data_IF_412690011242
#
_entry.id   IF_412690011242
#
_cell.length_a   1.000
_cell.length_b   1.000
_cell.length_c   1.000
_cell.angle_alpha   90.00
_cell.angle_beta   90.00
_cell.angle_gamma   90.00
#
_symmetry.space_group_name_H-M   'P 1'
#
loop_
_entity.id
_entity.type
_entity.pdbx_description
1 polymer ?
#
# COMPACT_ATOMS: atom_id res chain seq x y z
N UNK A 1 -9.65 7.40 49.01
CA UNK A 1 -10.78 7.77 47.90
C UNK A 1 -10.17 8.18 46.49
N UNK A 2 -9.31 6.92 46.00
CA UNK A 2 -9.05 7.56 44.75
C UNK A 2 -9.82 7.10 43.42
N UNK A 3 -10.19 7.92 42.56
CA UNK A 3 -11.11 7.80 41.48
C UNK A 3 -10.43 7.47 40.54
N UNK A 4 -10.76 5.73 39.89
CA UNK A 4 -10.16 5.43 38.76
C UNK A 4 -10.95 6.19 37.80
N UNK A 5 -9.50 7.02 36.75
CA UNK A 5 -9.99 7.06 35.14
C UNK A 5 -10.14 6.36 34.54
N UNK A 6 -11.22 5.84 33.70
CA UNK A 6 -11.35 4.99 32.68
C UNK A 6 -10.29 5.63 30.95
N UNK A 7 -9.25 4.90 30.91
CA UNK A 7 -8.71 5.38 29.80
C UNK A 7 -9.09 4.96 28.63
N UNK A 8 -9.69 5.98 27.99
CA UNK A 8 -10.30 5.91 26.67
C UNK A 8 -10.00 5.81 25.13
N UNK A 9 -9.43 4.51 25.07
CA UNK A 9 -8.66 4.79 24.15
C UNK A 9 -9.87 4.29 23.03
N UNK A 10 -10.39 4.95 22.26
CA UNK A 10 -11.36 4.98 21.14
C UNK A 10 -10.40 4.68 19.77
N UNK A 11 -10.33 2.92 19.90
CA UNK A 11 -10.21 3.01 18.57
C UNK A 11 -11.35 2.74 17.35
N UNK A 12 -11.00 3.70 16.39
CA UNK A 12 -11.84 4.08 15.34
C UNK A 12 -11.56 2.82 14.42
N UNK A 13 -12.43 1.66 15.14
CA UNK A 13 -12.50 0.53 14.24
C UNK A 13 -13.55 1.33 12.92
N UNK A 14 -12.16 1.63 11.53
CA UNK A 14 -13.31 1.81 9.95
C UNK A 14 -13.68 0.82 9.60
N UNK A 15 -14.79 0.57 9.39
CA UNK A 15 -15.54 -0.85 8.66
C UNK A 15 -14.74 -0.61 7.75
N UNK A 16 -14.14 -2.06 7.63
CA UNK A 16 -13.75 -2.02 5.73
C UNK A 16 -15.22 -2.51 5.11
N UNK A 17 -15.23 -1.27 4.45
CA UNK A 17 -16.01 -1.32 2.65
C UNK A 17 -15.95 -2.88 2.00
N UNK A 18 -16.40 -3.20 2.02
CA UNK A 18 -16.51 -4.65 1.05
C UNK A 18 -16.24 -5.88 1.37
N UNK A 19 -17.01 -6.81 1.20
CA UNK A 19 -17.15 -7.85 1.93
C UNK A 19 -16.46 -9.12 1.26
N UNK A 20 -14.66 -8.77 1.36
CA UNK A 20 -13.59 -9.73 1.25
C UNK A 20 -12.10 -9.58 2.56
N UNK A 21 -12.25 -10.79 2.88
CA UNK A 21 -11.29 -10.69 4.41
C UNK A 21 -10.16 -10.15 4.36
N UNK A 22 -9.75 -9.25 4.84
CA UNK A 22 -7.98 -8.90 4.34
C UNK A 22 -6.81 -9.62 4.22
N UNK A 23 -6.05 -9.84 3.74
CA UNK A 23 -5.26 -11.07 3.68
C UNK A 23 -4.03 -10.65 4.34
N UNK A 24 -3.74 -9.45 4.28
CA UNK A 24 -2.94 -8.54 4.87
C UNK A 24 -2.61 -7.31 5.01
N UNK A 25 -2.42 -6.62 5.70
CA UNK A 25 -2.54 -5.32 6.34
C UNK A 25 -1.38 -4.70 6.96
N UNK A 26 -0.46 -3.43 6.36
CA UNK A 26 0.80 -3.02 7.39
C UNK A 26 0.29 -1.32 7.54
N UNK A 27 0.23 -0.86 8.84
CA UNK A 27 0.72 0.47 8.92
C UNK A 27 2.01 1.19 9.05
N UNK A 28 1.91 1.95 8.07
CA UNK A 28 3.34 2.65 8.21
C UNK A 28 3.29 4.44 8.16
N UNK A 29 4.64 5.18 7.52
CA UNK A 29 4.77 5.92 7.45
C UNK A 29 4.05 6.66 6.06
N UNK A 30 3.54 5.69 4.97
CA UNK A 30 3.04 6.01 3.87
C UNK A 30 1.33 5.91 3.96
N UNK A 31 1.06 5.58 5.03
CA UNK A 31 -0.06 5.47 5.56
C UNK A 31 -0.47 4.35 6.09
N UNK A 32 -1.73 3.79 5.41
CA UNK A 32 -2.35 2.32 5.13
C UNK A 32 -2.52 1.33 4.32
N UNK A 33 -1.92 0.30 4.14
CA UNK A 33 -2.11 -0.48 2.77
C UNK A 33 -2.69 -1.92 3.49
N UNK A 34 -3.11 -2.44 3.02
CA UNK A 34 -4.51 -3.60 2.86
C UNK A 34 -4.36 -4.38 1.41
N UNK A 35 -4.12 -5.46 1.58
CA UNK A 35 -3.94 -6.55 0.53
C UNK A 35 -5.58 -7.48 0.72
N UNK A 36 -6.56 -7.03 -0.36
CA UNK A 36 -7.58 -8.00 -0.32
C UNK A 36 -7.56 -9.06 -1.16
N UNK A 37 -8.36 -10.20 -1.73
CA UNK A 37 -8.29 -11.29 -2.86
C UNK A 37 -7.97 -10.77 -4.43
N UNK A 38 -8.46 -9.71 -4.64
CA UNK A 38 -8.67 -8.87 -6.17
C UNK A 38 -8.05 -7.65 -6.44
N UNK A 39 -7.38 -6.78 -5.36
CA UNK A 39 -6.57 -5.79 -5.42
C UNK A 39 -5.79 -5.41 -4.22
N UNK A 40 -5.19 -4.55 -3.74
CA UNK A 40 -4.34 -3.36 -2.98
C UNK A 40 -5.32 -2.30 -2.66
N UNK A 41 -5.29 -2.00 -1.65
CA UNK A 41 -5.99 -0.61 -0.99
C UNK A 41 -4.99 0.35 -0.61
N UNK A 42 -4.56 1.58 -0.73
CA UNK A 42 -3.54 2.12 -0.37
C UNK A 42 -4.30 3.29 0.39
N UNK A 43 -4.16 3.65 2.08
CA UNK A 43 -5.19 5.14 2.09
C UNK A 43 -4.24 5.99 2.93
N UNK A 44 -3.90 7.33 2.48
CA UNK A 44 -3.07 7.86 2.94
C UNK A 44 -2.81 8.72 3.75
N UNK A 45 -2.40 8.64 5.26
CA UNK A 45 -2.68 9.29 5.89
C UNK A 45 -1.46 10.10 6.87
N UNK A 46 -1.29 11.11 8.06
CA UNK A 46 -0.31 11.03 8.96
C UNK A 46 0.14 12.47 8.33
N UNK A 47 1.15 13.15 9.55
CA UNK A 47 2.25 14.14 9.63
C UNK A 47 2.71 14.64 8.23
N UNK A 48 3.52 13.55 8.31
CA UNK A 48 4.86 13.07 7.31
C UNK A 48 4.21 13.35 5.83
N UNK A 49 3.36 12.28 5.68
CA UNK A 49 2.54 12.98 4.69
C UNK A 49 1.97 14.44 4.28
N UNK A 50 1.28 14.69 5.04
CA UNK A 50 0.91 15.84 5.08
C UNK A 50 1.85 17.30 4.68
N UNK A 51 2.62 16.74 5.33
CA UNK A 51 4.81 18.28 5.43
C UNK A 51 4.86 17.74 4.09
N UNK A 52 5.25 16.70 3.44
CA UNK A 52 5.35 16.63 2.22
C UNK A 52 4.72 16.80 0.82
N UNK A 53 3.51 17.19 1.20
CA UNK A 53 2.56 17.35 0.19
C UNK A 53 2.71 19.01 0.50
N UNK A 54 2.62 19.54 1.25
CA UNK A 54 3.27 20.90 1.17
C UNK A 54 4.48 21.32 0.33
N UNK A 55 5.23 20.89 0.86
CA UNK A 55 6.47 20.92 -0.13
C UNK A 55 6.71 20.97 -1.40
N UNK A 56 5.74 19.88 -1.78
CA UNK A 56 5.77 19.58 -3.43
C UNK A 56 4.97 19.51 -3.86
N UNK A 57 3.94 20.06 -3.66
CA UNK A 57 2.80 20.39 -4.59
C UNK A 57 2.12 19.57 -5.00
N UNK A 58 2.22 18.54 -4.23
CA UNK A 58 1.36 16.54 -4.73
C UNK A 58 -0.20 16.71 -4.77
N UNK A 59 -0.78 16.35 -6.07
CA UNK A 59 -1.79 16.17 -6.01
C UNK A 59 -2.26 15.01 -4.92
N UNK A 60 -3.51 15.64 -3.73
CA UNK A 60 -3.81 14.54 -2.84
C UNK A 60 -4.88 13.34 -2.97
N UNK A 61 -3.93 12.60 -3.47
CA UNK A 61 -4.81 11.58 -3.93
C UNK A 61 -4.66 10.98 -1.74
N UNK A 62 -5.91 10.28 -1.28
CA UNK A 62 -5.69 10.12 0.15
C UNK A 62 -5.65 8.54 -0.10
N UNK A 63 -6.77 7.95 -1.06
CA UNK A 63 -6.72 6.63 -1.39
C UNK A 63 -6.49 6.38 -2.84
N UNK A 64 -5.66 5.12 -2.84
CA UNK A 64 -5.67 4.19 -4.15
C UNK A 64 -5.96 2.91 -3.87
N UNK A 65 -6.19 1.92 -5.23
CA UNK A 65 -6.79 0.98 -5.71
C UNK A 65 -5.73 0.50 -6.86
N UNK A 66 -5.59 -0.32 -6.17
CA UNK A 66 -4.96 -1.24 -7.30
C UNK A 66 -5.10 -2.51 -7.68
N UNK A 67 -5.86 -2.89 -8.79
CA UNK A 67 -6.49 -4.38 -9.09
C UNK A 67 -5.32 -5.32 -9.32
N UNK A 68 -5.04 -6.70 -9.15
CA UNK A 68 -4.20 -7.38 -9.25
C UNK A 68 -4.30 -7.76 -9.95
N UNK A 69 -5.39 -7.79 -10.97
CA UNK A 69 -5.03 -8.22 -12.63
C UNK A 69 -4.26 -7.71 -13.24
N UNK A 70 -4.18 -5.89 -12.81
CA UNK A 70 -3.74 -5.34 -13.94
C UNK A 70 -2.33 -4.89 -13.61
N UNK A 71 -1.52 -5.28 -12.32
CA UNK A 71 -0.78 -5.21 -11.52
C UNK A 71 0.58 -6.21 -12.50
N UNK A 72 1.80 -5.41 -13.14
CA UNK A 72 2.77 -6.05 -14.01
C UNK A 72 3.98 -6.87 -12.88
N UNK A 73 3.98 -5.62 -11.49
CA UNK A 73 4.86 -6.47 -10.85
C UNK A 73 4.80 -5.49 -9.57
N UNK A 74 5.78 -5.89 -8.29
CA UNK A 74 5.78 -5.36 -7.40
C UNK A 74 7.22 -5.48 -6.29
N UNK A 75 7.73 -4.64 -6.51
CA UNK A 75 9.47 -4.12 -6.21
C UNK A 75 9.63 -3.44 -4.82
N UNK A 76 10.75 -3.87 -4.15
CA UNK A 76 11.18 -3.34 -3.26
C UNK A 76 12.26 -2.48 -3.65
N UNK A 77 12.04 -1.12 -3.54
CA UNK A 77 13.29 -0.23 -3.99
C UNK A 77 14.48 0.35 -2.91
N UNK A 78 15.31 0.38 -2.94
CA UNK A 78 16.20 0.46 -1.94
C UNK A 78 16.98 2.04 -2.25
N UNK A 79 17.16 2.65 -1.53
CA UNK A 79 18.14 3.99 -1.30
C UNK A 79 19.28 3.86 -1.21
N UNK A 80 20.39 3.93 -1.43
CA UNK A 80 21.63 4.36 -0.34
C UNK A 80 21.53 4.92 0.70
N UNK A 81 20.74 5.89 0.83
CA UNK A 81 20.14 6.21 2.07
C UNK A 81 19.26 5.13 2.78
N UNK A 82 18.58 5.05 4.06
CA UNK A 82 17.62 4.20 4.97
C UNK A 82 16.52 4.23 4.20
N UNK A 83 15.96 4.65 3.21
CA UNK A 83 15.00 4.78 2.87
C UNK A 83 14.29 3.60 2.02
N UNK A 84 13.65 2.80 2.40
CA UNK A 84 13.33 1.67 1.21
C UNK A 84 11.54 1.91 1.36
N UNK A 85 10.79 1.25 0.12
CA UNK A 85 9.34 1.29 0.17
C UNK A 85 8.86 0.55 -1.32
N UNK A 86 7.85 -0.19 -1.05
CA UNK A 86 7.41 -0.80 -1.97
C UNK A 86 6.70 0.03 -3.16
N UNK A 87 7.04 -0.49 -4.40
CA UNK A 87 6.57 0.44 -5.61
C UNK A 87 5.50 -0.91 -6.25
N UNK A 88 4.46 -0.14 -6.91
CA UNK A 88 3.73 -1.18 -8.18
C UNK A 88 3.70 -0.73 -9.21
N UNK A 89 3.77 -1.41 -9.72
CA UNK A 89 4.15 -1.26 -11.50
C UNK A 89 2.57 -2.06 -12.02
N UNK A 90 2.26 -1.20 -13.18
CA UNK A 90 0.83 -1.74 -14.03
C UNK A 90 1.07 -0.95 -15.47
N UNK A 91 0.34 -1.14 -16.45
CA UNK A 91 0.58 -0.45 -17.01
C UNK A 91 0.17 1.05 -17.18
N UNK A 92 1.16 2.41 -17.91
CA UNK A 92 1.12 3.11 -17.63
C UNK A 92 1.20 3.60 -16.40
N UNK A 93 2.08 3.13 -15.61
CA UNK A 93 2.26 3.71 -14.52
C UNK A 93 3.47 4.91 -14.65
N UNK A 94 3.23 5.58 -13.63
CA UNK A 94 4.34 7.21 -13.77
C UNK A 94 5.58 6.58 -13.98
N UNK A 95 6.80 7.50 -14.30
CA UNK A 95 8.17 6.68 -14.26
C UNK A 95 8.90 7.22 -12.87
N UNK A 96 9.93 6.98 -12.52
CA UNK A 96 10.53 7.00 -11.37
C UNK A 96 10.77 8.38 -12.00
N UNK A 97 11.46 9.73 -10.93
CA UNK A 97 11.55 10.87 -10.79
C UNK A 97 13.28 10.88 -10.42
N UNK A 98 13.74 9.55 -9.85
CA UNK A 98 14.88 9.98 -9.27
C UNK A 98 14.86 10.70 -7.84
N UNK A 99 13.95 10.77 -7.17
CA UNK A 99 14.01 11.84 -6.27
C UNK A 99 13.33 10.74 -5.28
N UNK A 100 14.00 10.11 -4.34
CA UNK A 100 13.59 8.85 -3.64
C UNK A 100 12.36 9.06 -2.51
N UNK A 101 12.23 10.04 -1.99
CA UNK A 101 11.42 10.51 -1.03
C UNK A 101 10.12 11.16 -1.93
N UNK A 102 10.39 11.52 -2.91
CA UNK A 102 9.00 11.91 -3.62
C UNK A 102 8.46 10.70 -3.91
N UNK A 103 9.54 9.48 -5.00
CA UNK A 103 9.31 8.35 -5.53
C UNK A 103 8.46 7.33 -4.31
N UNK A 104 9.01 7.64 -3.13
CA UNK A 104 8.36 6.77 -1.85
C UNK A 104 7.15 7.20 -1.75
N UNK A 105 6.16 8.12 -2.06
CA UNK A 105 5.30 8.60 -1.39
C UNK A 105 4.25 9.13 -3.12
N UNK A 106 4.68 8.62 -4.24
CA UNK A 106 4.23 8.58 -5.34
C UNK A 106 2.72 7.79 -5.09
N UNK A 107 1.75 8.00 -5.54
CA UNK A 107 0.47 7.14 -5.77
C UNK A 107 0.71 6.00 -5.86
N UNK A 108 1.98 4.82 -6.72
CA UNK A 108 2.35 3.39 -7.03
C UNK A 108 3.04 3.11 -5.67
N UNK A 109 2.89 3.98 -4.89
CA UNK A 109 4.54 3.23 -3.62
C UNK A 109 4.03 3.37 -2.42
N UNK A 110 4.53 2.48 -1.41
CA UNK A 110 4.26 3.03 -0.10
C UNK A 110 4.96 2.72 0.75
N UNK A 111 5.31 3.02 1.78
CA UNK A 111 6.53 3.58 2.71
C UNK A 111 5.81 2.84 4.06
N UNK A 112 6.94 1.69 4.80
CA UNK A 112 6.51 1.59 5.60
C UNK A 112 7.46 2.50 7.20
N UNK A 113 8.94 2.62 7.07
CA UNK A 113 9.24 3.13 8.20
C UNK A 113 10.41 3.56 7.64
N UNK A 114 11.42 4.69 8.36
CA UNK A 114 12.97 4.80 7.83
C UNK A 114 13.84 3.96 8.48
N UNK A 115 13.42 2.55 9.40
CA UNK A 115 14.42 1.88 10.15
C UNK A 115 13.98 0.36 9.82
N UNK A 116 13.01 0.02 10.24
CA UNK A 116 12.78 -1.22 9.75
C UNK A 116 11.11 -1.95 8.87
N UNK A 117 11.58 -1.96 7.57
CA UNK A 117 11.19 -2.38 6.61
C UNK A 117 11.11 -3.84 6.26
N UNK A 118 11.47 -5.23 7.02
CA UNK A 118 10.84 -6.25 7.05
C UNK A 118 9.64 -6.75 6.63
N UNK A 119 8.62 -6.17 7.73
CA UNK A 119 6.95 -6.32 7.09
C UNK A 119 7.01 -6.17 5.47
N UNK A 120 7.59 -5.24 4.82
CA UNK A 120 7.77 -5.16 3.25
C UNK A 120 7.88 -6.22 2.65
N UNK A 121 8.62 -7.20 2.78
CA UNK A 121 9.16 -7.80 2.21
C UNK A 121 7.95 -9.39 2.17
N UNK A 122 7.27 -9.86 3.65
CA UNK A 122 6.65 -10.54 3.82
C UNK A 122 5.42 -10.01 2.94
N UNK A 123 5.21 -9.02 2.96
CA UNK A 123 3.53 -8.23 2.06
C UNK A 123 3.77 -8.25 0.43
N UNK A 124 5.36 -7.97 0.55
CA UNK A 124 5.22 -8.67 -1.51
C UNK A 124 5.16 -9.84 -1.33
N UNK A 125 5.20 -10.57 -0.81
CA UNK A 125 5.53 -12.09 -0.60
C UNK A 125 3.90 -12.72 -1.28
N UNK A 126 3.00 -12.16 -0.26
CA UNK A 126 2.31 -12.34 0.15
C UNK A 126 0.91 -11.67 -1.37
N UNK A 127 1.25 -10.51 -1.86
CA UNK A 127 0.75 -9.95 -2.97
C UNK A 127 0.99 -10.76 -3.93
N UNK A 128 2.87 -11.51 -4.57
CA UNK A 128 2.81 -12.17 -5.73
C UNK A 128 2.62 -13.45 -5.40
N UNK A 129 1.84 -14.07 -4.07
CA UNK A 129 1.59 -15.21 -4.18
C UNK A 129 -0.65 -15.23 -4.72
N UNK A 130 -0.73 -14.09 -4.04
CA UNK A 130 -2.58 -13.39 -4.56
C UNK A 130 -1.95 -13.55 -6.00
N UNK A 131 -1.31 -12.72 -6.85
CA UNK A 131 -1.30 -12.78 -8.33
C UNK A 131 -1.35 -14.09 -9.05
N UNK A 132 -0.16 -14.46 -8.66
CA UNK A 132 -0.27 -16.25 -8.63
C UNK A 132 -1.19 -17.10 -8.81
N UNK A 133 -2.35 -17.07 -7.97
CA UNK A 133 -3.72 -17.46 -7.75
C UNK A 133 -4.31 -16.82 -8.73
N UNK A 134 -4.70 -15.87 -9.45
CA UNK A 134 -5.53 -15.30 -9.80
C UNK A 134 -5.70 -16.37 -11.32
N UNK A 135 -6.69 -16.62 -11.98
CA UNK A 135 -6.83 -17.28 -12.87
C UNK A 135 -6.27 -16.36 -14.49
N UNK A 136 -5.43 -17.24 -15.38
CA UNK A 136 -4.93 -16.77 -16.45
C UNK A 136 -5.73 -16.03 -17.05
N UNK A 137 -5.73 -14.85 -17.58
CA UNK A 137 -6.98 -14.26 -18.98
C UNK A 137 -7.32 -15.51 -20.08
N UNK A 138 -5.84 -16.14 -20.48
CA UNK A 138 -6.42 -17.22 -21.72
C UNK A 138 -7.11 -18.11 -21.45
N UNK A 139 -7.20 -18.72 -20.21
CA UNK A 139 -8.25 -19.96 -19.70
C UNK A 139 -9.60 -19.23 -19.15
N UNK A 140 -9.91 -17.92 -19.32
CA UNK A 140 -11.06 -17.77 -18.85
C UNK A 140 -12.01 -17.58 -20.50
N UNK A 141 -10.96 -17.07 -21.52
CA UNK A 141 -11.71 -17.52 -23.25
C UNK A 141 -11.93 -18.47 -23.37
N UNK A 142 -10.89 -19.80 -23.38
CA UNK A 142 -11.24 -20.61 -23.62
C UNK A 142 -12.40 -21.65 -23.02
N UNK A 143 -13.58 -21.30 -21.26
CA UNK A 143 -14.53 -21.59 -20.72
C UNK A 143 -15.39 -21.13 -21.42
N UNK A 144 -15.70 -20.18 -22.58
CA UNK A 144 -16.95 -19.29 -23.23
C UNK A 144 -17.22 -20.11 -24.56
N UNK A 145 -16.26 -20.58 -25.42
CA UNK A 145 -16.59 -21.55 -26.31
C UNK A 145 -17.30 -23.12 -26.30
#
# INVERSE_FOLDING_TARGET
MIADKPDGRLRHETAPHGGGGAIASLEGLGGHITLLHDRIEIERHGMLFSLLNLGYHLEREIASTFYLRELVGVHIVRSFTLVQFLRFTYAGCPAPTGHYLRDAFAENAFMLSLRDNRPLLGFMRRVNAAMAALPRRDEASRATD
#
